data_IF_621307763824
#
_entry.id   IF_621307763824
#
_cell.length_a   1.000
_cell.length_b   1.000
_cell.length_c   1.000
_cell.angle_alpha   90.00
_cell.angle_beta   90.00
_cell.angle_gamma   90.00
#
_symmetry.space_group_name_H-M   'P 1'
#
loop_
_entity.id
_entity.type
_entity.pdbx_description
1 polymer ?
#
# COMPACT_ATOMS: atom_id res chain seq x y z
N UNK A 1 3.13 13.24 -27.66
CA UNK A 1 4.50 13.80 -26.90
C UNK A 1 4.68 12.11 -26.92
N UNK A 2 6.46 11.97 -26.50
CA UNK A 2 6.48 11.02 -26.28
C UNK A 2 5.86 10.29 -24.88
N UNK A 3 6.56 9.25 -24.44
CA UNK A 3 5.74 8.66 -23.01
C UNK A 3 7.15 8.55 -22.38
N UNK A 4 6.69 9.63 -21.27
CA UNK A 4 8.10 9.50 -20.23
C UNK A 4 7.79 8.88 -18.63
N UNK A 5 6.91 8.29 -18.36
CA UNK A 5 6.67 7.79 -17.50
C UNK A 5 7.04 6.06 -17.90
N UNK A 6 7.78 4.89 -16.84
CA UNK A 6 7.44 3.84 -16.73
C UNK A 6 5.84 3.26 -15.85
N UNK A 7 5.08 3.14 -17.16
CA UNK A 7 3.80 2.52 -16.58
C UNK A 7 3.23 1.62 -17.90
N UNK A 8 2.26 0.93 -17.39
CA UNK A 8 1.28 0.01 -18.67
C UNK A 8 0.38 1.49 -19.29
N UNK A 9 -1.23 0.97 -18.44
CA UNK A 9 -2.06 1.72 -18.45
C UNK A 9 -1.96 2.60 -17.55
N UNK A 10 -2.06 4.08 -17.66
CA UNK A 10 -2.76 4.59 -16.62
C UNK A 10 -3.96 5.08 -15.55
N UNK A 11 -4.79 3.65 -16.25
CA UNK A 11 -5.80 3.54 -15.24
C UNK A 11 -5.67 2.48 -14.34
N UNK A 12 -4.62 1.78 -14.65
CA UNK A 12 -4.31 0.67 -13.82
C UNK A 12 -3.23 0.93 -13.46
N UNK A 13 -1.95 2.06 -13.52
CA UNK A 13 -1.24 2.48 -12.61
C UNK A 13 -0.87 2.10 -11.03
N UNK A 14 -2.26 2.50 -10.31
CA UNK A 14 -2.30 2.32 -8.85
C UNK A 14 -2.06 0.96 -8.30
N UNK A 15 -3.07 -0.23 -9.38
CA UNK A 15 -2.99 -1.33 -8.83
C UNK A 15 -2.16 -1.97 -8.91
N UNK A 16 -1.60 -1.99 -10.33
CA UNK A 16 0.10 -2.28 -10.56
C UNK A 16 1.19 -2.13 -9.35
N UNK A 17 1.31 -0.86 -8.80
CA UNK A 17 2.04 -0.30 -8.05
C UNK A 17 1.41 -0.83 -6.72
N UNK A 18 0.41 -1.04 -6.26
CA UNK A 18 -0.07 -1.41 -4.95
C UNK A 18 0.40 -3.20 -4.88
N UNK A 19 -0.16 -3.55 -6.20
CA UNK A 19 0.30 -5.31 -6.04
C UNK A 19 1.93 -5.31 -5.88
N UNK A 20 2.72 -4.60 -6.90
CA UNK A 20 3.60 -4.96 -6.70
C UNK A 20 4.76 -4.67 -5.11
N UNK A 21 3.96 -3.82 -4.80
CA UNK A 21 4.42 -3.58 -3.24
C UNK A 21 4.20 -4.60 -2.22
N UNK A 22 2.85 -5.41 -2.29
CA UNK A 22 2.78 -5.99 -2.02
C UNK A 22 3.20 -7.56 -1.69
N UNK A 23 3.61 -7.68 -3.03
CA UNK A 23 4.68 -8.74 -3.52
C UNK A 23 6.50 -8.61 -3.15
N UNK A 24 6.93 -7.31 -2.63
CA UNK A 24 8.05 -6.72 -2.61
C UNK A 24 7.80 -7.24 -1.47
N UNK A 25 6.91 -6.87 -0.37
CA UNK A 25 6.92 -6.81 1.03
C UNK A 25 6.11 -7.85 1.70
N UNK A 26 5.46 -8.97 1.10
CA UNK A 26 4.64 -9.86 1.83
C UNK A 26 4.90 -10.41 3.25
N UNK A 27 6.17 -10.11 3.82
CA UNK A 27 6.00 -10.74 5.06
C UNK A 27 5.67 -9.49 5.69
N UNK A 28 5.64 -8.63 5.31
CA UNK A 28 5.39 -7.12 6.10
C UNK A 28 3.57 -6.32 5.62
N UNK A 29 3.34 -6.83 4.38
CA UNK A 29 2.03 -6.27 4.51
C UNK A 29 1.23 -7.11 3.29
N UNK A 30 0.00 -6.83 3.06
CA UNK A 30 -0.72 -7.33 2.48
C UNK A 30 -1.89 -6.78 1.60
N UNK A 31 -2.18 -6.72 0.19
CA UNK A 31 -2.98 -5.87 -0.39
C UNK A 31 -4.11 -6.61 -0.45
N UNK A 32 -5.71 -5.75 0.06
CA UNK A 32 -7.00 -6.51 -0.16
C UNK A 32 -7.75 -6.09 -2.12
N UNK A 33 -9.06 -6.11 -1.35
CA UNK A 33 -9.43 -5.95 -3.19
C UNK A 33 -9.72 -4.84 -3.18
N UNK A 34 -10.11 -3.96 -2.39
CA UNK A 34 -10.16 -2.37 -2.47
C UNK A 34 -8.98 -1.52 -2.42
N UNK A 35 -7.99 -1.71 -2.81
CA UNK A 35 -6.60 -1.10 -2.73
C UNK A 35 -6.08 -1.03 -1.16
N UNK A 36 -6.53 -1.47 -0.46
CA UNK A 36 -6.03 -0.70 0.87
C UNK A 36 -4.90 -2.09 1.05
N UNK A 37 -3.65 -1.24 1.54
CA UNK A 37 -2.14 -1.67 2.22
C UNK A 37 -2.72 -2.34 3.74
N UNK A 38 -2.18 -3.58 4.20
CA UNK A 38 -2.72 -3.89 5.50
C UNK A 38 -1.44 -4.27 6.43
N UNK A 39 -1.49 -4.52 7.14
CA UNK A 39 -0.21 -5.78 8.29
C UNK A 39 -0.57 -6.61 7.91
N UNK A 40 0.78 -7.41 7.80
CA UNK A 40 0.62 -8.58 7.06
C UNK A 40 0.57 -9.87 8.41
N UNK A 41 1.02 -9.31 9.46
CA UNK A 41 0.84 -9.87 10.10
C UNK A 41 -0.39 -8.62 11.28
N UNK A 42 -1.58 -9.15 11.70
CA UNK A 42 -2.41 -8.05 12.07
C UNK A 42 -2.25 -7.90 13.66
N UNK A 43 -2.65 -6.38 14.13
CA UNK A 43 -2.47 -6.07 15.88
C UNK A 43 -2.65 -6.73 16.65
N UNK A 44 -2.62 -6.69 17.91
CA UNK A 44 -3.13 -7.13 19.03
C UNK A 44 -4.72 -6.80 18.51
N UNK A 45 -5.55 -7.92 19.28
CA UNK A 45 -7.04 -7.48 19.50
C UNK A 45 -7.01 -6.18 20.62
N UNK A 46 -6.34 -5.89 21.09
CA UNK A 46 -6.30 -5.01 22.81
C UNK A 46 -5.76 -3.59 22.27
N UNK A 47 -5.05 -3.35 20.97
CA UNK A 47 -4.70 -1.80 20.87
C UNK A 47 -5.35 -1.50 19.70
N UNK A 48 -5.85 -0.02 20.03
CA UNK A 48 -6.14 0.86 18.86
C UNK A 48 -5.33 0.88 17.98
N UNK A 49 -6.13 1.08 16.30
CA UNK A 49 -5.99 0.45 15.01
C UNK A 49 -5.71 1.96 14.36
N UNK A 50 -4.36 2.59 13.77
CA UNK A 50 -4.69 2.58 13.34
C UNK A 50 -4.44 3.23 11.55
N UNK A 51 -5.53 4.12 11.27
CA UNK A 51 -6.14 3.92 9.55
C UNK A 51 -5.76 5.38 9.25
N UNK A 52 -4.99 5.11 7.66
CA UNK A 52 -5.40 6.37 6.83
C UNK A 52 -5.39 6.07 5.97
N UNK A 53 -5.61 7.28 5.14
CA UNK A 53 -5.99 6.69 3.54
C UNK A 53 -5.74 8.34 2.47
N UNK A 54 -5.04 8.30 1.47
CA UNK A 54 -4.44 9.01 0.73
C UNK A 54 -5.05 8.87 -0.74
N UNK A 55 -4.40 10.08 -1.93
CA UNK A 55 -3.98 9.23 -3.44
C UNK A 55 -3.10 9.13 -3.09
N UNK A 56 -2.64 7.97 -4.38
CA UNK A 56 -1.02 7.49 -4.95
C UNK A 56 -0.54 8.81 -5.36
N UNK A 57 0.55 8.49 -5.46
CA UNK A 57 1.60 9.19 -6.44
C UNK A 57 2.66 10.51 -5.11
N UNK A 58 2.28 10.13 -4.04
CA UNK A 58 3.29 10.76 -2.37
C UNK A 58 3.79 9.30 -1.98
N UNK A 59 4.18 8.45 -2.65
CA UNK A 59 4.73 6.94 -2.32
C UNK A 59 6.30 7.67 -1.84
N UNK A 60 6.82 7.45 -0.19
CA UNK A 60 5.83 5.84 0.32
C UNK A 60 4.59 6.06 1.15
N UNK A 61 4.39 7.58 1.58
CA UNK A 61 3.04 7.76 1.90
C UNK A 61 1.88 7.29 1.44
N UNK A 62 0.99 6.58 1.63
CA UNK A 62 0.68 6.20 2.88
C UNK A 62 1.45 5.00 3.11
N UNK A 63 1.63 4.01 2.23
CA UNK A 63 1.42 2.41 2.46
C UNK A 63 2.76 1.88 2.70
N UNK A 64 3.73 2.81 2.69
CA UNK A 64 5.11 2.24 3.22
C UNK A 64 5.62 2.67 4.55
N UNK A 65 4.09 3.82 5.34
CA UNK A 65 4.29 3.47 6.44
C UNK A 65 3.23 2.39 7.61
N UNK A 66 2.83 1.59 6.71
CA UNK A 66 1.47 0.19 7.12
C UNK A 66 2.84 -0.42 8.17
N UNK A 67 2.57 -0.95 9.29
CA UNK A 67 3.65 -1.79 10.08
C UNK A 67 3.49 -1.60 11.31
N UNK A 68 4.23 -2.54 11.97
CA UNK A 68 4.25 -2.47 13.98
C UNK A 68 5.01 -1.15 14.20
N UNK A 69 4.17 -0.30 15.13
CA UNK A 69 4.47 0.87 15.94
C UNK A 69 3.89 1.70 14.53
N UNK A 70 3.59 2.14 13.41
CA UNK A 70 3.11 3.06 12.26
C UNK A 70 1.63 2.88 12.21
N UNK A 71 0.91 2.63 10.93
CA UNK A 71 -0.07 2.19 10.53
C UNK A 71 -0.62 0.63 10.25
N UNK A 72 -2.07 0.52 10.37
CA UNK A 72 -2.35 -0.86 10.66
C UNK A 72 -3.41 -1.04 9.50
N UNK A 73 -3.31 0.36 8.28
CA UNK A 73 -4.27 0.25 7.66
C UNK A 73 -3.91 1.37 6.70
#
# INVERSE_FOLDING_TARGET
MAMKKFLNDPNDLVGELLSGFALAHADKVKLTENNLVVRAEPKAQDKVALVTLGGSGHEPALSGYVGEGMLDI
#
